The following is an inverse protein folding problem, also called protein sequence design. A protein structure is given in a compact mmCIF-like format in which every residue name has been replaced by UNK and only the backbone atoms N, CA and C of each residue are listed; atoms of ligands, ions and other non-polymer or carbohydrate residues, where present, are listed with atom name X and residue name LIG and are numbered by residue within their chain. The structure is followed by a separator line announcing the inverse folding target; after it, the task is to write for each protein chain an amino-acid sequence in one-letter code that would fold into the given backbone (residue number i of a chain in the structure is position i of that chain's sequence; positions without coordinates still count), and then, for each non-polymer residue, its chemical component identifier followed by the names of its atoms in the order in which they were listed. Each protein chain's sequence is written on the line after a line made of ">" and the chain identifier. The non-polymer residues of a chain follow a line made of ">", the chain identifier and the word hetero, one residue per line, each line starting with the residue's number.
data_IF_294441035227
#
_entry.id   IF_294441035227
#
_cell.length_a   1.000
_cell.length_b   1.000
_cell.length_c   1.000
_cell.angle_alpha   90.00
_cell.angle_beta   90.00
_cell.angle_gamma   90.00
#
_symmetry.space_group_name_H-M   'P 1'
#
loop_
_entity.id
_entity.type
_entity.pdbx_description
1 polymer ?
#
# COMPACT_ATOMS: atom_id res chain seq x y z
N UNK A 1 20.54 3.58 -3.23
CA UNK A 1 19.39 3.28 -2.67
C UNK A 1 19.35 1.48 -2.50
N UNK A 2 19.65 1.39 -1.43
CA UNK A 2 19.45 0.00 -0.53
C UNK A 2 17.82 -0.22 0.11
N UNK A 3 17.36 -1.08 -0.74
CA UNK A 3 16.14 -1.63 -0.41
C UNK A 3 16.30 -2.43 0.77
N UNK A 4 16.01 -2.39 1.86
CA UNK A 4 16.30 -3.68 2.82
C UNK A 4 14.70 -4.36 3.17
N UNK A 5 14.89 -5.81 2.73
CA UNK A 5 13.35 -6.51 2.47
C UNK A 5 13.26 -6.44 4.40
N UNK A 6 12.27 -6.49 4.66
CA UNK A 6 11.60 -5.42 6.21
C UNK A 6 11.49 -6.41 7.31
N UNK A 7 11.84 -6.30 8.29
CA UNK A 7 11.97 -6.75 9.75
C UNK A 7 11.93 -5.24 10.84
N UNK A 8 11.34 -4.83 11.36
CA UNK A 8 11.23 -4.02 12.37
C UNK A 8 12.89 -4.05 12.68
N UNK A 9 13.56 -4.79 13.50
CA UNK A 9 14.82 -4.75 14.13
C UNK A 9 16.00 -4.59 12.44
N UNK A 10 15.56 -5.24 11.55
CA UNK A 10 16.50 -4.66 9.74
C UNK A 10 16.45 -3.14 9.82
N UNK A 11 15.29 -2.41 9.88
CA UNK A 11 14.94 -1.27 10.02
C UNK A 11 16.24 -0.86 10.41
N UNK A 12 15.29 -0.76 12.29
CA UNK A 12 15.80 0.15 13.11
C UNK A 12 17.50 -0.25 13.24
N UNK A 13 18.08 -1.32 12.72
CA UNK A 13 19.50 -1.52 12.73
C UNK A 13 20.28 -0.29 11.93
N UNK A 14 19.15 -0.53 10.20
CA UNK A 14 20.01 -0.01 9.76
C UNK A 14 20.16 1.88 9.57
N UNK A 15 18.80 2.59 10.57
CA UNK A 15 18.54 3.78 11.02
C UNK A 15 19.87 4.08 12.01
N UNK A 16 19.91 2.85 12.94
CA UNK A 16 21.08 3.24 13.91
C UNK A 16 22.88 3.17 13.72
N UNK A 17 23.16 2.61 12.30
CA UNK A 17 23.88 2.72 12.04
C UNK A 17 24.34 3.62 11.09
N UNK A 18 23.48 4.30 10.29
CA UNK A 18 23.35 5.58 9.89
C UNK A 18 23.88 6.68 10.54
N UNK A 19 23.16 6.53 12.13
CA UNK A 19 23.00 7.51 13.10
C UNK A 19 24.95 7.35 13.60
N UNK A 20 25.11 6.13 13.91
CA UNK A 20 26.59 5.83 13.95
C UNK A 20 27.54 6.43 13.33
N UNK A 21 27.22 6.64 11.98
CA UNK A 21 28.34 7.15 10.84
C UNK A 21 28.06 8.49 10.92
N UNK A 22 27.94 9.29 12.18
CA UNK A 22 27.45 10.51 12.27
C UNK A 22 26.67 11.22 10.92
N UNK A 23 25.57 10.73 9.93
CA UNK A 23 24.88 11.41 9.25
C UNK A 23 24.28 12.54 9.87
N UNK A 24 24.73 14.01 8.96
CA UNK A 24 23.78 15.23 9.14
C UNK A 24 22.50 15.11 9.34
N UNK A 25 21.85 14.58 8.82
CA UNK A 25 20.61 14.34 7.98
C UNK A 25 20.26 13.08 7.57
N UNK A 26 19.08 12.07 8.16
CA UNK A 26 18.39 11.17 7.26
C UNK A 26 16.62 11.52 6.52
N UNK A 27 16.62 10.67 5.38
CA UNK A 27 15.29 10.19 5.14
C UNK A 27 15.07 8.96 5.57
N UNK A 28 14.00 8.84 5.95
CA UNK A 28 13.61 7.18 6.37
C UNK A 28 12.07 7.19 5.58
N UNK A 29 12.36 5.88 5.42
CA UNK A 29 11.15 5.02 5.05
C UNK A 29 10.86 3.59 5.82
N UNK A 30 10.39 3.90 6.96
CA UNK A 30 10.68 2.66 7.61
C UNK A 30 9.10 2.38 8.27
N UNK A 31 8.31 1.26 7.75
CA UNK A 31 6.97 1.19 8.00
C UNK A 31 6.98 -0.07 9.21
N UNK A 32 7.78 -1.08 9.75
CA UNK A 32 7.65 -2.28 10.60
C UNK A 32 8.39 -1.72 11.80
N UNK A 33 8.65 -0.86 11.94
CA UNK A 33 9.21 0.15 13.67
C UNK A 33 8.01 0.64 14.67
N UNK A 34 7.95 0.45 15.65
CA UNK A 34 6.27 0.91 16.45
C UNK A 34 7.38 2.37 16.54
N UNK A 35 5.74 2.94 16.47
CA UNK A 35 5.59 4.52 16.84
C UNK A 35 6.48 4.70 18.19
N UNK A 36 6.27 4.21 18.68
CA UNK A 36 7.60 4.76 20.46
C UNK A 36 8.76 4.73 19.95
N UNK A 37 9.28 4.10 19.08
CA UNK A 37 10.87 2.98 18.74
C UNK A 37 11.82 4.34 18.18
N UNK A 38 10.30 4.46 17.17
CA UNK A 38 10.35 5.46 15.63
C UNK A 38 10.75 6.90 16.57
N UNK A 39 9.90 7.28 17.40
CA UNK A 39 9.60 8.67 17.82
C UNK A 39 11.33 8.47 19.13
N UNK A 40 11.89 7.46 19.60
CA UNK A 40 13.03 7.43 20.10
C UNK A 40 14.18 7.71 19.41
N UNK A 41 14.28 7.43 17.81
CA UNK A 41 14.94 7.62 17.01
C UNK A 41 15.13 8.87 16.59
N UNK A 42 13.92 9.74 16.32
CA UNK A 42 14.00 10.41 15.86
C UNK A 42 13.88 11.87 17.23
N UNK A 43 14.17 11.84 17.86
CA UNK A 43 14.25 12.68 19.48
C UNK A 43 16.12 12.50 19.33
N UNK A 44 16.54 11.34 18.84
CA UNK A 44 17.99 11.34 18.79
C UNK A 44 18.74 12.12 17.64
N UNK A 45 17.78 12.21 16.59
CA UNK A 45 18.38 12.76 15.24
C UNK A 45 17.34 13.77 15.04
N UNK A 46 17.92 15.21 15.47
CA UNK A 46 16.82 16.19 14.93
C UNK A 46 16.91 16.14 13.75
N UNK A 47 17.60 15.89 12.60
CA UNK A 47 17.67 15.92 11.47
C UNK A 47 16.90 14.62 10.17
N UNK A 48 16.49 14.30 10.83
CA UNK A 48 15.62 12.64 10.68
C UNK A 48 13.77 13.66 10.36
N UNK A 49 13.96 12.65 8.59
CA UNK A 49 12.25 12.84 8.51
C UNK A 49 11.74 11.61 7.77
N UNK A 50 10.59 11.54 8.33
CA UNK A 50 10.12 10.39 8.05
C UNK A 50 9.47 10.19 6.35
N UNK A 51 9.31 9.44 5.41
CA UNK A 51 8.60 9.44 4.36
C UNK A 51 7.39 8.74 4.63
N UNK A 52 6.21 8.72 3.85
CA UNK A 52 5.07 7.60 4.01
C UNK A 52 4.63 7.13 5.27
N UNK A 53 4.66 7.88 6.29
CA UNK A 53 4.65 7.48 7.65
C UNK A 53 4.23 8.95 8.04
N UNK A 54 2.92 8.93 8.67
CA UNK A 54 2.68 10.49 9.85
C UNK A 54 3.27 9.79 11.08
N UNK A 55 4.33 10.39 12.06
CA UNK A 55 4.16 9.97 13.81
C UNK A 55 3.94 10.71 14.35
N UNK A 56 2.39 10.89 15.18
CA UNK A 56 2.10 11.63 16.18
C UNK A 56 3.50 12.19 17.01
N UNK A 57 3.28 13.85 17.30
CA UNK A 57 3.89 14.27 17.62
C UNK A 57 5.19 14.88 16.79
N UNK A 58 5.42 14.29 16.10
CA UNK A 58 6.32 14.66 14.80
C UNK A 58 6.01 15.00 13.31
N UNK A 59 4.84 15.48 13.05
CA UNK A 59 3.92 15.60 11.50
C UNK A 59 4.78 16.90 11.15
N UNK A 60 5.89 17.77 11.71
CA UNK A 60 6.53 18.84 10.77
C UNK A 60 7.95 18.12 10.33
N UNK A 61 7.91 16.77 10.36
CA UNK A 61 8.58 16.12 10.00
C UNK A 61 8.51 14.43 9.54
N UNK A 62 7.85 14.87 9.13
CA UNK A 62 6.46 13.49 8.39
C UNK A 62 6.16 14.16 6.84
N UNK A 63 6.49 13.50 5.72
CA UNK A 63 5.62 13.64 4.07
C UNK A 63 5.00 12.32 3.90
N UNK A 64 3.97 12.00 4.21
CA UNK A 64 3.26 10.71 3.62
C UNK A 64 2.26 11.28 2.46
N UNK A 65 1.48 10.28 1.85
CA UNK A 65 0.91 10.45 0.69
C UNK A 65 -1.13 10.02 1.26
N UNK A 66 -1.92 10.79 0.99
CA UNK A 66 -3.08 10.43 1.28
C UNK A 66 -3.62 9.22 0.78
N UNK A 67 -2.90 7.90 1.22
CA UNK A 67 -3.54 6.35 0.31
C UNK A 67 -4.85 6.00 0.75
N UNK A 68 -5.83 6.47 1.13
CA UNK A 68 -7.16 6.57 1.37
C UNK A 68 -7.88 6.96 0.35
N UNK A 69 -7.54 8.15 0.41
CA UNK A 69 -7.98 9.48 -0.97
C UNK A 69 -7.63 9.04 -2.26
N UNK A 70 -6.10 8.21 -2.52
CA UNK A 70 -5.50 8.17 -3.86
C UNK A 70 -6.45 6.77 -4.22
N UNK A 71 -6.68 5.99 -3.53
CA UNK A 71 -7.27 4.63 -3.39
C UNK A 71 -8.76 4.67 -4.14
N UNK A 72 -9.47 6.28 -2.81
CA UNK A 72 -11.28 6.40 -3.38
C UNK A 72 -10.88 7.25 -4.63
N UNK A 73 -10.00 7.59 -5.31
CA UNK A 73 -9.98 8.46 -6.39
C UNK A 73 -9.66 7.27 -7.74
N UNK A 74 -9.07 6.16 -7.11
CA UNK A 74 -8.89 5.15 -8.55
C UNK A 74 -10.07 4.94 -8.62
N UNK A 75 -10.69 4.10 -7.44
CA UNK A 75 -12.07 3.49 -7.56
C UNK A 75 -13.30 4.39 -7.72
N UNK A 76 -13.42 5.21 -7.84
CA UNK A 76 -13.94 6.65 -8.35
C UNK A 76 -14.03 6.37 -9.72
N UNK A 77 -12.82 6.07 -10.51
CA UNK A 77 -12.26 6.79 -11.96
C UNK A 77 -13.38 5.83 -12.40
N UNK A 78 -13.36 4.25 -11.67
CA UNK A 78 -13.47 3.13 -12.69
C UNK A 78 -15.19 2.96 -12.38
N UNK A 79 -15.83 3.60 -11.42
CA UNK A 79 -16.97 3.72 -10.71
C UNK A 79 -18.09 4.50 -12.26
N UNK A 80 -17.48 5.98 -12.29
CA UNK A 80 -17.87 6.97 -13.37
C UNK A 80 -17.23 6.45 -14.70
N UNK A 81 -16.81 5.03 -14.90
CA UNK A 81 -16.85 4.76 -16.52
C UNK A 81 -18.05 3.81 -16.37
N UNK A 82 -18.95 3.63 -15.61
CA UNK A 82 -20.05 2.93 -15.33
C UNK A 82 -19.94 1.34 -14.79
N UNK A 83 -18.51 1.10 -14.12
CA UNK A 83 -18.42 -0.04 -13.85
C UNK A 83 -19.02 -0.27 -12.03
N UNK A 84 -19.81 -1.63 -11.80
CA UNK A 84 -20.14 -1.50 -10.40
C UNK A 84 -19.92 -2.88 -9.68
N UNK A 85 -19.06 -3.44 -10.29
CA UNK A 85 -18.87 -4.90 -10.38
C UNK A 85 -16.82 -4.81 -10.35
N UNK A 86 -16.40 -4.14 -9.08
CA UNK A 86 -14.75 -4.03 -9.13
C UNK A 86 -14.20 -4.42 -8.38
N UNK A 87 -12.99 -5.71 -8.91
CA UNK A 87 -12.44 -6.43 -8.10
C UNK A 87 -11.02 -5.28 -7.53
N UNK A 88 -10.32 -5.69 -6.08
CA UNK A 88 -9.24 -5.03 -5.74
C UNK A 88 -8.31 -5.92 -4.92
N UNK A 89 -6.98 -5.61 -5.91
CA UNK A 89 -5.76 -6.43 -5.35
C UNK A 89 -5.07 -5.81 -4.54
N UNK A 90 -5.44 -6.15 -3.15
CA UNK A 90 -4.71 -5.70 -2.03
C UNK A 90 -3.27 -6.47 -1.72
N UNK A 91 -1.91 -5.69 -0.84
CA UNK A 91 -1.44 -6.30 -0.48
C UNK A 91 -1.68 -6.96 1.15
N UNK A 92 -1.04 -8.12 0.80
CA UNK A 92 -1.31 -8.70 2.21
C UNK A 92 -0.01 -8.56 3.21
N UNK A 93 0.80 -7.42 3.44
CA UNK A 93 1.24 -6.86 5.04
C UNK A 93 0.61 -6.15 5.44
N UNK A 94 0.36 -6.25 6.52
CA UNK A 94 -0.49 -5.44 7.60
C UNK A 94 0.39 -3.93 8.19
N UNK A 95 0.24 -3.16 7.18
CA UNK A 95 0.15 -1.75 6.63
C UNK A 95 -0.05 -1.19 6.74
N UNK A 96 -0.10 0.58 7.52
CA UNK A 96 -1.02 1.37 7.26
C UNK A 96 -1.58 1.76 5.62
N UNK A 97 -0.37 1.80 5.20
CA UNK A 97 -0.65 1.99 3.42
C UNK A 97 -2.03 0.88 2.99
N UNK A 98 -1.87 0.15 3.01
CA UNK A 98 -2.73 -1.29 2.57
C UNK A 98 -3.60 -1.10 3.05
N UNK A 99 -3.98 -0.94 4.06
CA UNK A 99 -5.30 -0.47 5.05
C UNK A 99 -6.21 0.68 4.86
N UNK A 100 -5.52 1.56 4.67
CA UNK A 100 -5.86 2.95 4.14
C UNK A 100 -6.36 2.68 2.32
N UNK A 101 -5.45 2.08 1.57
CA UNK A 101 -5.79 1.89 0.18
C UNK A 101 -7.34 1.29 -0.20
N UNK A 102 -7.35 -0.14 0.80
CA UNK A 102 -7.98 -0.52 0.56
C UNK A 102 -9.85 0.10 1.20
N UNK A 103 -9.69 0.44 2.67
CA UNK A 103 -10.36 1.87 2.84
C UNK A 103 -11.12 2.34 2.30
N UNK A 104 -9.96 2.96 1.17
CA UNK A 104 -10.29 4.36 -0.35
C UNK A 104 -11.23 3.86 -1.39
N UNK A 105 -10.75 2.10 -1.02
CA UNK A 105 -11.49 1.56 -2.15
C UNK A 105 -13.22 1.44 -1.76
N UNK A 106 -13.29 1.00 -0.42
CA UNK A 106 -14.85 0.91 0.10
C UNK A 106 -15.72 2.01 -0.03
N UNK A 107 -14.65 2.94 0.70
CA UNK A 107 -15.50 4.61 0.90
C UNK A 107 -15.99 5.00 -0.88
N UNK A 108 -15.22 4.61 -2.11
CA UNK A 108 -15.72 4.79 -3.23
C UNK A 108 -17.38 4.21 -3.82
N UNK A 109 -17.33 2.85 -2.90
CA UNK A 109 -18.31 2.25 -3.79
C UNK A 109 -19.40 2.40 -3.09
N UNK A 110 -19.32 2.77 -1.07
CA UNK A 110 -20.31 3.05 -0.51
C UNK A 110 -20.93 4.12 -0.86
N UNK A 111 -20.13 5.61 -1.28
CA UNK A 111 -20.74 6.76 -1.84
C UNK A 111 -21.55 6.56 -2.93
N UNK A 112 -21.51 5.43 -4.07
CA UNK A 112 -21.77 5.20 -5.28
C UNK A 112 -23.07 3.99 -4.93
N UNK A 113 -23.70 3.83 -3.52
CA UNK A 113 -24.31 3.12 -3.42
C UNK A 113 -24.17 1.70 -3.54
N UNK A 114 -23.13 1.62 -3.84
CA UNK A 114 -22.04 0.07 -4.52
C UNK A 114 -21.59 -0.83 -3.33
N UNK A 115 -22.51 -2.06 -3.19
CA UNK A 115 -22.08 -3.14 -1.75
C UNK A 115 -21.15 -3.09 -1.90
N UNK A 116 -20.34 -3.35 -1.22
CA UNK A 116 -19.12 -4.24 -0.81
C UNK A 116 -18.94 -5.83 -1.14
N UNK A 117 -18.23 -6.33 -1.50
CA UNK A 117 -18.34 -7.77 -1.66
C UNK A 117 -17.05 -8.18 -1.82
N UNK A 118 -16.80 -8.97 -0.55
CA UNK A 118 -15.55 -9.49 -0.35
C UNK A 118 -15.05 -10.28 -0.74
N UNK A 119 -15.71 -11.07 -2.12
CA UNK A 119 -15.11 -12.15 -2.93
C UNK A 119 -14.17 -11.29 -4.04
N UNK A 120 -14.67 -10.00 -4.14
CA UNK A 120 -14.13 -9.01 -5.27
C UNK A 120 -12.53 -8.63 -4.60
N UNK A 121 -12.26 -9.19 -3.36
CA UNK A 121 -10.95 -8.47 -2.83
C UNK A 121 -10.10 -9.71 -2.31
N UNK A 122 -8.88 -10.04 -2.94
CA UNK A 122 -7.74 -11.08 -3.22
C UNK A 122 -6.57 -10.23 -2.42
N UNK A 123 -5.82 -10.88 -2.03
CA UNK A 123 -4.31 -10.54 -0.94
C UNK A 123 -3.24 -10.89 -1.54
N UNK A 124 -2.15 -10.30 -2.40
CA UNK A 124 -0.31 -10.94 -2.60
C UNK A 124 0.15 -10.18 -2.45
N UNK A 125 1.38 -10.67 -2.46
CA UNK A 125 3.09 -10.01 -2.06
C UNK A 125 2.59 -8.08 -2.90
N UNK A 126 3.05 -7.20 -2.30
CA UNK A 126 3.09 -5.98 -3.21
C UNK A 126 4.31 -5.75 -4.40
N UNK A 127 4.10 -7.01 -5.16
CA UNK A 127 5.02 -6.79 -6.47
C UNK A 127 4.39 -7.39 -7.87
N UNK A 128 5.10 -8.27 -8.64
CA UNK A 128 4.20 -8.38 -10.15
C UNK A 128 4.00 -9.85 -10.12
N UNK A 129 4.61 -10.45 -9.18
CA UNK A 129 4.53 -12.12 -8.75
C UNK A 129 2.79 -12.27 -7.95
N UNK A 130 2.92 -11.33 -7.00
CA UNK A 130 1.42 -11.60 -5.94
C UNK A 130 0.69 -10.53 -6.84
N UNK A 131 0.87 -9.68 -7.41
CA UNK A 131 -0.70 -9.40 -8.41
C UNK A 131 -0.80 -10.32 -9.57
N UNK A 132 -0.14 -11.10 -10.02
CA UNK A 132 -0.53 -11.95 -11.01
C UNK A 132 -0.90 -13.46 -9.61
N UNK A 133 -0.55 -13.82 -8.58
CA UNK A 133 -1.61 -14.34 -7.59
C UNK A 133 -3.12 -14.17 -7.04
N UNK A 134 -3.03 -12.67 -7.21
CA UNK A 134 -3.82 -12.15 -6.33
C UNK A 134 -5.13 -11.94 -7.66
N UNK A 135 -4.78 -12.09 -8.93
CA UNK A 135 -5.59 -11.73 -10.13
C UNK A 135 -6.09 -13.40 -10.33
N UNK A 136 -5.38 -14.17 -10.24
CA UNK A 136 -5.46 -15.65 -10.90
C UNK A 136 -6.44 -16.34 -9.69
N UNK A 137 -6.32 -16.05 -8.52
CA UNK A 137 -7.13 -16.48 -7.20
C UNK A 137 -8.82 -15.97 -7.87
N UNK A 138 -8.40 -13.82 -7.88
CA UNK A 138 -9.93 -13.28 -8.20
C UNK A 138 -10.64 -14.02 -9.41
N UNK A 139 -9.95 -14.66 -10.54
CA UNK A 139 -10.46 -15.51 -11.63
C UNK A 139 -11.17 -16.61 -11.46
N UNK A 140 -10.35 -17.47 -10.34
CA UNK A 140 -11.10 -18.51 -9.88
C UNK A 140 -12.05 -18.44 -8.72
N UNK A 141 -12.28 -17.22 -8.01
CA UNK A 141 -13.47 -17.33 -7.64
C UNK A 141 -14.78 -16.83 -8.47
N UNK A 142 -14.41 -16.77 -9.62
CA UNK A 142 -15.61 -16.64 -11.05
C UNK A 142 -15.01 -14.91 -11.82
N UNK A 143 -15.49 -14.46 -12.60
CA UNK A 143 -15.72 -13.51 -13.63
C UNK A 143 -16.35 -12.68 -13.26
N UNK A 144 -17.13 -12.47 -12.15
CA UNK A 144 -18.05 -10.98 -11.89
C UNK A 144 -17.64 -9.61 -11.51
N UNK A 145 -16.17 -9.68 -12.03
CA UNK A 145 -16.47 -8.32 -12.68
C UNK A 145 -15.92 -7.94 -13.49
N UNK A 146 -15.97 -6.20 -13.91
CA UNK A 146 -15.88 -5.62 -14.73
C UNK A 146 -14.61 -4.81 -15.11
N UNK A 147 -14.21 -4.61 -13.86
CA UNK A 147 -13.03 -3.49 -13.80
C UNK A 147 -12.06 -3.93 -12.68
N UNK A 148 -10.72 -3.83 -11.92
CA UNK A 148 -9.77 -4.57 -11.10
C UNK A 148 -9.31 -2.89 -10.46
N UNK A 149 -9.19 -2.70 -9.32
CA UNK A 149 -8.26 -1.79 -9.11
C UNK A 149 -6.86 -2.55 -8.03
N UNK A 150 -5.93 -1.92 -7.98
CA UNK A 150 -4.78 -2.64 -7.47
C UNK A 150 -4.22 -1.42 -6.44
N UNK A 151 -3.36 -2.21 -5.23
CA UNK A 151 -2.97 -1.50 -4.19
C UNK A 151 -1.43 -1.20 -5.02
N UNK A 152 -0.94 -1.29 -5.86
CA UNK A 152 0.20 -0.40 -6.53
C UNK A 152 0.15 -0.95 -8.05
N UNK A 153 0.86 -0.49 -9.11
CA UNK A 153 1.23 -0.46 -10.26
C UNK A 153 1.96 -1.52 -10.53
N UNK A 154 3.17 -2.09 -9.65
CA UNK A 154 3.59 -3.65 -10.01
C UNK A 154 2.37 -4.60 -9.80
N UNK A 155 1.64 -4.64 -9.25
CA UNK A 155 0.90 -5.65 -8.75
C UNK A 155 -0.88 -5.80 -10.07
N UNK A 156 -0.51 -4.75 -10.41
CA UNK A 156 -1.57 -3.66 -11.82
C UNK A 156 -0.75 -4.51 -12.82
N UNK A 157 0.56 -5.13 -13.19
CA UNK A 157 1.65 -5.63 -14.43
C UNK A 157 1.10 -6.64 -14.16
N UNK A 158 1.57 -7.54 -12.99
CA UNK A 158 1.53 -8.76 -13.00
C UNK A 158 -0.02 -9.40 -13.24
N UNK A 159 -1.24 -8.21 -12.96
CA UNK A 159 -2.69 -8.47 -13.02
C UNK A 159 -2.99 -8.57 -14.61
N UNK A 160 -2.15 -7.60 -15.23
CA UNK A 160 -2.64 -7.69 -16.40
C UNK A 160 -1.98 -8.61 -17.79
N UNK A 161 -0.58 -9.07 -16.85
CA UNK A 161 -0.43 -10.33 -17.55
C UNK A 161 -1.23 -11.61 -17.18
N UNK A 162 -1.62 -12.05 -16.53
CA UNK A 162 -2.65 -12.88 -16.19
C UNK A 162 -4.03 -13.00 -16.89
N UNK A 163 -4.38 -11.73 -17.27
CA UNK A 163 -5.96 -11.08 -17.65
C UNK A 163 -5.83 -11.28 -19.17
N UNK A 164 -4.43 -10.89 -20.15
CA UNK A 164 -3.60 -10.94 -21.02
C UNK A 164 -3.74 -12.64 -21.80
N UNK A 165 -3.14 -13.50 -20.74
CA UNK A 165 -3.65 -15.15 -21.27
C UNK A 165 -4.65 -15.54 -21.22
N UNK A 166 -5.25 -15.20 -20.49
CA UNK A 166 -7.00 -15.46 -20.25
C UNK A 166 -8.10 -14.77 -21.40
N UNK A 167 -7.41 -14.26 -22.41
CA UNK A 167 -8.00 -13.89 -23.05
C UNK A 167 -9.22 -12.16 -22.99
N UNK A 168 -9.05 -11.61 -21.55
CA UNK A 168 -9.10 -10.70 -21.22
C UNK A 168 -9.02 -9.17 -21.07
#
# INVERSE_FOLDING_TARGET
>A
MATVTTTNKKERQAIEQLIRHRCAALVVHAKMIPDADLASLMKQMPGMVLINRILPGFENRCIALDDRYGAWLATRHLIQQGHTRIGYLCSNHSISDAEDRLQGYYDALAESGIPANDRLVTFGEPDESGGEQAMTELLGRGRNFTAVACYNDSMAAGAMGVLNDNGI
#
